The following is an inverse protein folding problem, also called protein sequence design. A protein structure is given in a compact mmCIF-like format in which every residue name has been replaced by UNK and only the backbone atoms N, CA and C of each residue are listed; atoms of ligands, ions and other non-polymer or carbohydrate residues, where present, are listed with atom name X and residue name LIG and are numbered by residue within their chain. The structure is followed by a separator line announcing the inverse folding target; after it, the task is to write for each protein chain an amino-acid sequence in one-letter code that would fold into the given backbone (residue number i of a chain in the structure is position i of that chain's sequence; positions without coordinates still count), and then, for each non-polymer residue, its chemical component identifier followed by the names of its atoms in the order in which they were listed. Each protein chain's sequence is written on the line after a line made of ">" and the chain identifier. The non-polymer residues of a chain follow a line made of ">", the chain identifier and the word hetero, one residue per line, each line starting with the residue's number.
data_IF_042591502359
#
_entry.id   IF_042591502359
#
_cell.length_a   1.000
_cell.length_b   1.000
_cell.length_c   1.000
_cell.angle_alpha   90.00
_cell.angle_beta   90.00
_cell.angle_gamma   90.00
#
_symmetry.space_group_name_H-M   'P 1'
#
loop_
_entity.id
_entity.type
_entity.pdbx_description
1 polymer ?
#
# COMPACT_ATOMS: atom_id res chain seq x y z
N UNK A 1 -28.64 57.72 60.51
CA UNK A 1 -30.00 57.71 59.18
C UNK A 1 -28.88 56.50 57.79
N UNK A 2 -27.84 55.88 57.94
CA UNK A 2 -27.22 55.65 56.85
C UNK A 2 -27.52 53.96 56.60
N UNK A 3 -27.71 53.37 57.86
CA UNK A 3 -27.72 52.11 58.25
C UNK A 3 -29.11 51.04 57.39
N UNK A 4 -30.21 51.99 57.90
CA UNK A 4 -31.59 51.72 57.31
C UNK A 4 -31.71 51.50 55.57
N UNK A 5 -30.86 52.34 54.84
CA UNK A 5 -30.78 52.03 53.31
C UNK A 5 -30.18 50.80 53.12
N UNK A 6 -29.01 50.56 53.64
CA UNK A 6 -28.55 49.34 53.48
C UNK A 6 -28.92 48.32 53.76
N UNK A 7 -29.54 47.93 54.78
CA UNK A 7 -30.41 46.47 55.08
C UNK A 7 -31.57 46.38 54.02
N UNK A 8 -32.17 47.66 53.67
CA UNK A 8 -33.50 47.59 52.71
C UNK A 8 -33.10 46.69 51.39
N UNK A 9 -31.51 47.07 50.72
CA UNK A 9 -30.91 46.88 49.70
C UNK A 9 -30.03 45.43 49.70
N UNK A 10 -29.78 45.01 51.21
CA UNK A 10 -29.21 43.80 50.98
C UNK A 10 -30.77 42.38 50.82
N UNK A 11 -31.64 43.17 51.72
CA UNK A 11 -32.94 42.23 51.88
C UNK A 11 -33.34 42.46 50.20
N UNK A 12 -33.27 43.24 49.77
CA UNK A 12 -34.05 43.60 48.06
C UNK A 12 -32.71 42.15 47.15
N UNK A 13 -32.01 41.98 47.16
CA UNK A 13 -30.48 41.11 46.64
C UNK A 13 -30.70 39.92 47.30
N UNK A 14 -31.24 39.43 48.34
CA UNK A 14 -31.64 38.43 48.92
C UNK A 14 -33.09 37.69 48.49
N UNK A 15 -33.77 38.04 48.21
CA UNK A 15 -34.99 38.16 47.64
C UNK A 15 -35.19 37.82 46.11
N UNK A 16 -34.10 38.62 45.50
CA UNK A 16 -34.04 38.32 44.12
C UNK A 16 -33.21 36.90 43.81
N UNK A 17 -32.12 36.85 44.58
CA UNK A 17 -31.42 35.51 44.50
C UNK A 17 -32.61 34.33 44.77
N UNK A 18 -33.18 34.43 45.95
CA UNK A 18 -34.12 33.21 46.17
C UNK A 18 -34.96 32.78 44.99
N UNK A 19 -35.62 34.05 44.41
CA UNK A 19 -36.71 34.33 42.96
C UNK A 19 -35.89 33.61 42.29
N UNK A 20 -34.53 33.94 42.19
CA UNK A 20 -33.75 33.06 40.71
C UNK A 20 -33.59 31.37 41.27
N UNK A 21 -33.60 31.17 42.35
CA UNK A 21 -33.37 30.05 42.81
C UNK A 21 -34.74 28.97 42.43
N UNK A 22 -36.01 29.81 42.61
CA UNK A 22 -37.35 29.42 42.56
C UNK A 22 -37.75 28.66 41.16
N UNK A 23 -37.47 29.87 40.30
CA UNK A 23 -37.88 30.38 39.08
C UNK A 23 -36.78 30.29 37.84
N UNK A 24 -35.43 29.64 38.67
CA UNK A 24 -34.61 28.84 37.64
C UNK A 24 -34.99 27.36 37.32
N UNK A 25 -34.31 26.99 35.99
CA UNK A 25 -34.67 26.18 35.91
C UNK A 25 -34.35 24.55 36.80
N UNK A 26 -34.12 24.35 37.83
CA UNK A 26 -33.89 23.43 38.81
C UNK A 26 -35.04 22.66 38.78
N UNK A 27 -35.83 22.63 37.74
CA UNK A 27 -37.36 21.17 37.79
C UNK A 27 -36.96 20.72 36.64
N UNK A 28 -36.53 20.29 36.29
CA UNK A 28 -36.26 19.10 35.09
C UNK A 28 -35.43 18.59 34.74
N UNK A 29 -35.41 17.25 35.76
CA UNK A 29 -34.37 16.26 35.66
C UNK A 29 -34.47 15.50 34.51
N UNK A 30 -32.98 15.37 33.88
CA UNK A 30 -32.90 13.95 33.39
C UNK A 30 -32.43 13.77 31.56
N UNK A 31 -33.93 14.45 31.07
CA UNK A 31 -34.23 13.76 29.89
C UNK A 31 -33.24 13.84 28.68
N UNK A 32 -32.43 15.33 28.98
CA UNK A 32 -31.11 15.26 28.15
C UNK A 32 -30.46 14.72 28.45
N UNK A 33 -29.83 13.44 29.54
CA UNK A 33 -28.82 12.47 29.66
C UNK A 33 -29.34 11.45 29.31
N UNK A 34 -30.63 10.73 29.17
CA UNK A 34 -31.31 9.69 28.68
C UNK A 34 -31.35 9.66 27.70
N UNK A 35 -31.38 10.88 26.65
CA UNK A 35 -31.47 10.94 25.31
C UNK A 35 -30.15 10.55 24.87
N UNK A 36 -28.95 11.08 25.35
CA UNK A 36 -27.64 11.37 25.02
C UNK A 36 -27.50 9.75 25.13
N UNK A 37 -27.51 8.82 26.38
CA UNK A 37 -27.05 7.54 26.58
C UNK A 37 -28.02 6.56 25.44
N UNK A 38 -29.47 7.16 25.33
CA UNK A 38 -29.97 6.24 24.14
C UNK A 38 -30.02 6.37 23.04
N UNK A 39 -29.19 7.38 22.41
CA UNK A 39 -28.86 7.79 21.25
C UNK A 39 -27.10 7.01 21.01
N UNK A 40 -26.22 6.79 22.13
CA UNK A 40 -24.95 6.46 22.27
C UNK A 40 -25.33 4.71 21.97
N UNK A 41 -26.08 4.24 22.43
CA UNK A 41 -26.19 3.36 22.95
C UNK A 41 -26.92 2.92 21.42
N UNK A 42 -27.52 3.16 20.74
CA UNK A 42 -28.67 2.92 19.28
C UNK A 42 -27.48 3.11 18.33
N UNK A 43 -25.89 3.96 18.89
CA UNK A 43 -25.81 4.22 17.57
C UNK A 43 -24.05 3.19 17.85
N UNK A 44 -23.95 2.47 19.12
CA UNK A 44 -23.17 1.57 19.46
C UNK A 44 -23.72 0.12 18.26
N UNK A 45 -24.99 -0.39 19.12
CA UNK A 45 -25.49 -1.70 18.21
C UNK A 45 -25.56 -1.49 16.92
N UNK A 46 -25.94 -0.09 16.29
CA UNK A 46 -26.01 -0.01 14.32
C UNK A 46 -24.69 -0.44 14.15
N UNK A 47 -23.85 0.17 14.66
CA UNK A 47 -22.01 0.10 14.99
C UNK A 47 -21.55 -1.40 14.61
N UNK A 48 -22.05 -1.88 15.49
CA UNK A 48 -22.09 -3.53 16.35
C UNK A 48 -22.75 -4.32 15.29
N UNK A 49 -24.08 -4.06 14.85
CA UNK A 49 -24.57 -5.02 13.57
C UNK A 49 -24.06 -4.94 12.29
N UNK A 50 -23.66 -3.53 11.71
CA UNK A 50 -23.00 -3.12 10.78
C UNK A 50 -21.31 -3.98 10.75
N UNK A 51 -20.49 -4.18 11.87
CA UNK A 51 -19.65 -4.92 12.00
C UNK A 51 -19.55 -6.23 12.09
N UNK A 52 -21.36 -6.49 12.54
CA UNK A 52 -21.40 -8.08 12.68
C UNK A 52 -21.98 -9.04 11.73
N UNK A 53 -22.69 -8.21 10.24
CA UNK A 53 -22.01 -8.48 9.16
C UNK A 53 -21.25 -7.92 8.08
N UNK A 54 -20.56 -9.19 8.89
CA UNK A 54 -18.70 -9.19 8.42
C UNK A 54 -19.21 -10.89 7.29
N UNK A 55 -19.77 -10.74 6.52
CA UNK A 55 -19.46 -12.03 5.71
C UNK A 55 -18.21 -11.75 5.56
N UNK A 56 -17.25 -12.88 6.09
CA UNK A 56 -15.93 -12.92 5.88
C UNK A 56 -15.52 -12.69 4.09
N UNK A 57 -15.04 -10.96 4.01
CA UNK A 57 -14.99 -10.77 2.83
C UNK A 57 -13.55 -11.30 3.11
N UNK A 58 -13.88 -13.02 1.84
CA UNK A 58 -12.72 -13.12 0.79
C UNK A 58 -12.04 -12.27 0.22
N UNK A 59 -10.86 -12.15 0.26
CA UNK A 59 -10.50 -11.26 -0.33
C UNK A 59 -10.10 -11.80 -1.71
N UNK A 60 -10.82 -11.35 -2.57
CA UNK A 60 -10.82 -11.90 -3.96
C UNK A 60 -9.90 -10.98 -5.53
N UNK A 61 -8.41 -11.91 -4.93
CA UNK A 61 -7.55 -11.38 -5.88
C UNK A 61 -7.87 -11.38 -7.09
N UNK A 62 -7.81 -10.18 -7.88
CA UNK A 62 -8.12 -10.46 -9.21
C UNK A 62 -6.80 -10.79 -10.04
N UNK A 63 -7.18 -11.92 -10.65
CA UNK A 63 -6.60 -12.21 -11.84
C UNK A 63 -4.92 -11.32 -12.73
N UNK A 64 -6.04 -10.42 -13.12
CA UNK A 64 -5.28 -9.38 -13.60
C UNK A 64 -3.93 -8.74 -12.67
N UNK A 65 -4.57 -8.37 -11.72
CA UNK A 65 -2.75 -7.94 -10.77
C UNK A 65 -1.77 -8.79 -10.77
N UNK A 66 -2.23 -10.20 -10.57
CA UNK A 66 -1.17 -11.73 -10.17
C UNK A 66 -0.38 -11.38 -11.93
N UNK A 67 -1.07 -11.25 -12.31
CA UNK A 67 -0.24 -11.74 -13.70
C UNK A 67 0.89 -9.96 -13.65
N UNK A 68 0.03 -8.97 -13.16
CA UNK A 68 1.05 -7.97 -13.48
C UNK A 68 1.98 -7.33 -12.39
N UNK A 69 1.49 -8.81 -11.79
CA UNK A 69 2.74 -8.62 -10.35
C UNK A 69 3.34 -10.05 -10.40
N UNK A 70 3.40 -10.86 -11.95
CA UNK A 70 4.71 -12.02 -12.11
C UNK A 70 4.17 -13.07 -10.89
N UNK A 71 2.80 -13.32 -9.85
CA UNK A 71 2.57 -14.12 -9.57
C UNK A 71 2.30 -15.46 -9.91
N UNK A 72 2.19 -15.08 -11.64
CA UNK A 72 1.47 -16.69 -12.63
C UNK A 72 2.71 -17.57 -13.00
N UNK A 73 3.89 -16.83 -12.59
CA UNK A 73 4.82 -17.77 -13.25
C UNK A 73 5.33 -19.00 -12.53
N UNK A 74 4.71 -20.45 -13.06
CA UNK A 74 4.91 -21.72 -12.58
C UNK A 74 6.03 -22.07 -11.56
N UNK A 75 7.08 -21.23 -12.01
CA UNK A 75 8.41 -20.96 -10.71
C UNK A 75 8.29 -20.72 -9.58
N UNK A 76 7.07 -20.25 -9.27
CA UNK A 76 6.49 -20.01 -7.89
C UNK A 76 5.81 -20.83 -7.35
N UNK A 77 4.87 -21.18 -7.93
CA UNK A 77 3.62 -22.32 -7.41
C UNK A 77 4.32 -23.42 -7.05
N UNK A 78 6.08 -23.81 -7.06
CA UNK A 78 6.39 -24.89 -6.05
C UNK A 78 7.47 -24.15 -4.92
N UNK A 79 6.94 -23.03 -4.86
CA UNK A 79 7.42 -22.57 -3.25
C UNK A 79 6.14 -22.20 -2.58
N UNK A 80 4.92 -21.59 -3.39
CA UNK A 80 3.64 -21.06 -2.93
C UNK A 80 3.24 -22.33 -2.12
N UNK A 81 3.61 -23.72 -2.44
CA UNK A 81 3.25 -24.43 -1.34
C UNK A 81 3.81 -25.08 -0.38
N UNK A 82 5.10 -24.78 -0.38
CA UNK A 82 5.92 -24.44 1.33
C UNK A 82 5.55 -23.43 2.09
N UNK A 83 5.09 -22.91 1.72
CA UNK A 83 4.90 -21.13 2.41
C UNK A 83 3.32 -21.14 3.00
N UNK A 84 2.33 -21.97 2.29
CA UNK A 84 0.91 -21.66 3.29
C UNK A 84 0.42 -23.12 4.33
N UNK A 85 1.63 -23.97 4.29
CA UNK A 85 1.25 -24.51 5.64
C UNK A 85 1.42 -23.85 6.74
N UNK A 86 0.73 -22.93 6.99
CA UNK A 86 0.57 -22.09 8.62
C UNK A 86 -0.68 -22.98 8.96
N UNK A 87 -0.93 -24.13 9.66
CA UNK A 87 -2.01 -24.46 10.51
C UNK A 87 -2.57 -23.56 11.39
N UNK A 88 -3.86 -23.36 10.70
CA UNK A 88 -4.67 -22.78 11.67
C UNK A 88 -5.57 -24.11 12.08
N UNK A 89 -5.03 -24.57 13.53
CA UNK A 89 -5.23 -25.40 14.39
C UNK A 89 -6.86 -24.77 14.60
N UNK A 90 -8.35 -25.16 14.62
CA UNK A 90 -9.17 -25.74 15.44
C UNK A 90 -9.99 -26.48 14.66
N UNK A 91 -10.53 -27.78 15.06
CA UNK A 91 -11.37 -28.38 14.49
C UNK A 91 -12.68 -28.16 13.97
N UNK A 92 -12.74 -28.76 12.68
CA UNK A 92 -14.77 -29.31 12.68
C UNK A 92 -13.68 -30.44 11.68
N UNK A 93 -14.55 -31.53 12.49
CA UNK A 93 -14.87 -32.95 10.93
C UNK A 93 -16.00 -33.00 10.55
N UNK A 94 -15.84 -33.01 9.43
CA UNK A 94 -16.84 -32.94 8.18
C UNK A 94 -16.27 -34.39 7.37
N UNK A 95 -16.59 -35.67 7.62
CA UNK A 95 -16.46 -36.81 6.39
C UNK A 95 -16.92 -36.11 4.99
N UNK A 96 -15.93 -36.85 4.15
CA UNK A 96 -16.76 -36.65 3.32
C UNK A 96 -15.43 -37.19 1.79
N UNK A 97 -15.14 -38.09 1.79
CA UNK A 97 -14.38 -38.82 0.37
C UNK A 97 -14.85 -38.40 -0.91
N UNK A 98 -13.98 -37.95 -1.61
CA UNK A 98 -13.35 -38.09 -3.15
C UNK A 98 -12.45 -38.01 -3.53
N UNK A 99 -11.50 -39.58 -3.83
CA UNK A 99 -10.89 -39.82 -5.20
C UNK A 99 -10.16 -39.42 -5.45
N UNK A 100 -9.29 -39.26 -5.80
CA UNK A 100 -7.82 -38.36 -7.18
C UNK A 100 -7.50 -39.26 -7.95
N UNK A 101 -8.00 -39.14 -9.24
CA UNK A 101 -7.54 -39.93 -10.34
C UNK A 101 -7.06 -38.78 -11.56
N UNK A 102 -5.89 -38.80 -11.93
CA UNK A 102 -5.37 -39.13 -13.15
C UNK A 102 -5.39 -37.58 -14.11
N UNK A 103 -3.91 -37.29 -14.10
CA UNK A 103 -3.31 -37.43 -15.08
C UNK A 103 -3.76 -37.82 -16.44
N UNK A 104 -3.55 -36.85 -17.74
CA UNK A 104 -2.75 -37.73 -19.00
C UNK A 104 -1.69 -36.64 -19.09
N UNK A 105 -0.81 -37.49 -19.86
CA UNK A 105 0.49 -37.21 -20.28
C UNK A 105 0.66 -36.82 -21.81
N UNK A 106 1.58 -36.08 -21.94
CA UNK A 106 2.26 -35.45 -23.49
C UNK A 106 1.97 -36.25 -24.62
N UNK A 107 1.14 -35.75 -25.58
CA UNK A 107 1.90 -35.91 -26.83
C UNK A 107 1.96 -34.47 -27.95
N UNK A 108 3.00 -34.43 -28.40
CA UNK A 108 3.19 -33.46 -29.69
C UNK A 108 3.21 -34.71 -31.03
N UNK A 109 2.90 -34.38 -32.33
CA UNK A 109 3.65 -33.80 -32.82
C UNK A 109 3.51 -32.93 -34.35
N UNK A 110 4.37 -32.33 -34.81
CA UNK A 110 4.57 -31.17 -35.93
C UNK A 110 3.77 -31.06 -37.12
N UNK A 111 3.50 -29.81 -37.83
CA UNK A 111 3.89 -29.04 -38.74
C UNK A 111 3.08 -30.01 -40.11
N UNK A 112 1.72 -29.31 -40.67
CA UNK A 112 1.98 -28.83 -42.38
C UNK A 112 1.28 -27.69 -42.32
N UNK A 113 1.32 -26.83 -43.25
CA UNK A 113 1.08 -25.30 -43.96
C UNK A 113 0.07 -26.11 -45.23
N UNK A 114 -0.94 -25.14 -45.26
CA UNK A 114 -1.91 -24.50 -46.64
C UNK A 114 -2.54 -24.06 -46.28
N UNK A 115 -2.77 -22.88 -47.65
CA UNK A 115 -3.99 -22.11 -48.21
C UNK A 115 -4.98 -22.35 -48.27
N UNK A 116 -6.18 -22.03 -48.69
CA UNK A 116 -6.82 -20.70 -49.18
C UNK A 116 -8.42 -20.11 -49.11
N UNK A 117 -8.54 -18.80 -49.11
CA UNK A 117 -9.47 -18.52 -49.48
C UNK A 117 -10.91 -18.17 -49.24
N UNK A 118 -11.51 -17.16 -48.24
CA UNK A 118 -12.94 -16.55 -48.58
C UNK A 118 -13.74 -17.16 -48.29
N UNK A 119 -14.16 -16.23 -47.12
CA UNK A 119 -16.03 -15.57 -46.95
C UNK A 119 -16.07 -14.81 -45.90
N UNK A 120 -16.52 -13.55 -45.86
CA UNK A 120 -16.71 -12.23 -45.07
C UNK A 120 -17.80 -12.67 -44.16
N UNK A 121 -18.08 -12.61 -42.93
CA UNK A 121 -19.39 -12.37 -41.76
C UNK A 121 -18.83 -11.50 -40.92
N UNK A 122 -19.01 -10.08 -40.84
CA UNK A 122 -19.27 -9.16 -39.86
C UNK A 122 -19.56 -9.66 -38.44
N UNK A 123 -19.09 -10.62 -37.37
CA UNK A 123 -19.55 -10.04 -36.27
C UNK A 123 -19.26 -9.03 -35.46
N UNK A 124 -19.65 -7.86 -35.16
CA UNK A 124 -18.81 -6.73 -34.37
C UNK A 124 -19.09 -7.82 -32.85
N UNK A 125 -17.76 -8.45 -32.58
CA UNK A 125 -17.16 -8.94 -31.46
C UNK A 125 -16.27 -7.87 -30.98
N UNK A 126 -16.82 -7.29 -30.07
CA UNK A 126 -16.10 -6.26 -28.88
C UNK A 126 -14.91 -6.62 -28.80
N UNK A 127 -13.83 -6.98 -29.20
CA UNK A 127 -12.36 -7.27 -29.03
C UNK A 127 -12.03 -6.14 -28.62
N UNK A 128 -12.33 -6.48 -26.84
CA UNK A 128 -11.63 -6.04 -25.97
C UNK A 128 -9.97 -6.72 -26.04
N UNK A 129 -9.22 -6.47 -27.03
CA UNK A 129 -7.71 -6.53 -27.03
C UNK A 129 -6.97 -5.71 -26.13
N UNK A 130 -6.93 -6.17 -24.15
CA UNK A 130 -6.62 -5.79 -23.79
C UNK A 130 -4.59 -5.52 -24.12
N UNK A 131 -4.13 -4.71 -24.85
CA UNK A 131 -3.18 -4.11 -24.66
C UNK A 131 -2.51 -4.09 -23.27
N UNK A 132 -2.53 -5.18 -22.90
CA UNK A 132 -1.73 -4.65 -21.26
C UNK A 132 -0.57 -3.64 -21.35
N UNK A 133 -1.22 -2.85 -20.48
CA UNK A 133 -0.45 -1.56 -20.21
C UNK A 133 0.96 -2.17 -19.56
N UNK A 134 1.62 -1.79 -19.62
CA UNK A 134 2.93 -2.29 -18.71
C UNK A 134 3.46 -1.01 -18.02
N UNK A 135 3.35 -1.52 -16.57
CA UNK A 135 4.00 -0.17 -15.52
C UNK A 135 5.46 0.18 -15.86
N UNK A 136 5.93 -0.45 -16.70
CA UNK A 136 7.51 0.07 -16.48
C UNK A 136 7.93 -0.84 -17.83
N UNK A 137 9.36 0.05 -18.92
CA UNK A 137 10.02 -0.81 -19.65
C UNK A 137 10.62 -2.48 -18.66
N UNK A 138 10.18 -3.56 -19.45
CA UNK A 138 11.14 -4.84 -19.06
C UNK A 138 12.48 -4.68 -19.02
N UNK A 139 12.90 -5.07 -17.93
CA UNK A 139 14.40 -4.75 -17.66
C UNK A 139 15.17 -6.14 -18.22
N UNK A 140 15.84 -6.08 -19.72
CA UNK A 140 16.31 -7.02 -20.30
C UNK A 140 17.94 -7.39 -20.30
N UNK A 141 18.72 -6.65 -18.76
CA UNK A 141 20.30 -6.77 -18.98
C UNK A 141 20.31 -7.45 -17.69
N UNK A 142 21.10 -8.00 -17.50
CA UNK A 142 22.15 -8.68 -15.93
C UNK A 142 21.76 -7.77 -14.74
N UNK A 143 21.19 -8.68 -14.07
CA UNK A 143 20.93 -8.65 -12.63
C UNK A 143 22.30 -7.72 -12.24
N UNK A 144 22.13 -6.79 -11.76
CA UNK A 144 23.48 -6.15 -10.47
C UNK A 144 23.02 -7.20 -9.37
N UNK A 145 24.57 -7.39 -8.95
CA UNK A 145 24.76 -7.89 -7.44
C UNK A 145 23.82 -7.60 -6.05
N UNK A 146 23.88 -5.96 -6.46
CA UNK A 146 23.40 -5.15 -4.95
C UNK A 146 22.37 -3.90 -5.95
N UNK A 147 21.57 -3.12 -4.90
CA UNK A 147 21.23 -1.76 -5.60
C UNK A 147 20.98 -1.09 -4.45
N UNK A 148 20.79 0.14 -4.33
CA UNK A 148 19.91 0.75 -3.31
C UNK A 148 19.08 1.27 -4.04
N UNK A 149 17.64 1.43 -3.68
CA UNK A 149 16.37 1.57 -4.09
C UNK A 149 15.62 2.70 -3.49
N UNK A 150 14.96 3.40 -4.15
CA UNK A 150 13.77 4.56 -3.37
C UNK A 150 12.86 4.48 -4.59
N UNK A 151 11.47 5.73 -4.10
CA UNK A 151 10.94 5.98 -5.07
C UNK A 151 10.86 7.52 -4.91
N UNK A 152 10.31 8.59 -5.91
CA UNK A 152 9.76 9.61 -5.55
C UNK A 152 8.67 10.20 -6.17
N UNK A 153 8.28 10.97 -5.49
CA UNK A 153 6.96 11.93 -5.90
C UNK A 153 6.87 13.34 -6.31
N UNK A 154 6.57 13.89 -6.73
CA UNK A 154 5.81 15.82 -7.20
C UNK A 154 6.13 15.94 -5.72
N UNK A 155 7.14 16.99 -5.64
CA UNK A 155 7.94 17.91 -4.83
C UNK A 155 8.62 16.95 -4.27
N UNK A 156 9.49 15.99 -4.16
CA UNK A 156 10.09 15.29 -3.87
C UNK A 156 11.98 14.93 -4.31
N UNK A 157 11.67 15.58 -5.42
CA UNK A 157 13.32 15.64 -5.97
C UNK A 157 14.08 16.27 -5.49
N UNK A 158 13.95 17.32 -4.96
CA UNK A 158 15.13 17.74 -3.60
C UNK A 158 15.61 17.15 -2.54
N UNK A 159 14.36 15.86 -1.82
CA UNK A 159 15.14 15.34 -1.28
C UNK A 159 15.73 14.12 -1.50
N UNK A 160 15.58 13.44 -2.73
CA UNK A 160 16.22 12.40 -3.99
C UNK A 160 17.42 12.88 -3.78
N UNK A 161 17.90 13.73 -4.52
CA UNK A 161 19.16 14.64 -4.97
C UNK A 161 20.03 14.65 -3.71
N UNK A 162 19.75 15.23 -2.45
CA UNK A 162 20.38 15.00 -1.24
C UNK A 162 20.38 13.54 -0.92
N UNK A 163 19.32 12.62 -0.85
CA UNK A 163 19.84 11.45 -0.62
C UNK A 163 21.16 10.24 -1.94
N UNK A 164 21.16 11.20 -2.89
CA UNK A 164 22.21 10.49 -3.67
C UNK A 164 23.18 11.39 -3.66
N UNK A 165 23.27 12.77 -3.49
CA UNK A 165 24.58 13.01 -2.44
C UNK A 165 24.86 12.06 -1.22
N UNK A 166 23.95 12.06 -0.48
CA UNK A 166 24.34 11.31 1.13
C UNK A 166 25.57 9.77 0.70
N UNK A 167 24.47 9.22 -0.37
CA UNK A 167 25.03 7.73 -0.60
C UNK A 167 26.26 8.03 -1.44
N UNK A 168 26.49 8.80 -2.47
CA UNK A 168 28.09 9.16 -3.13
C UNK A 168 28.80 9.25 -2.23
N UNK A 169 28.43 10.12 -1.05
CA UNK A 169 29.47 10.01 0.29
C UNK A 169 29.88 9.23 0.89
N UNK A 170 28.99 8.22 1.29
CA UNK A 170 28.71 6.89 2.01
C UNK A 170 28.68 5.71 1.58
N UNK A 171 28.92 5.57 0.23
CA UNK A 171 28.92 4.59 -0.61
C UNK A 171 28.98 4.77 -1.71
N UNK A 172 30.50 5.08 -2.02
CA UNK A 172 30.88 5.96 -3.76
C UNK A 172 30.44 4.95 -4.87
N UNK A 173 30.86 2.93 -4.26
CA UNK A 173 30.62 2.50 -5.58
C UNK A 173 29.35 2.09 -5.81
N UNK A 174 28.53 2.11 -4.46
CA UNK A 174 26.70 2.02 -4.88
C UNK A 174 26.51 2.59 -5.47
N UNK A 175 25.22 2.31 -6.68
CA UNK A 175 24.57 2.84 -7.19
C UNK A 175 22.79 2.79 -6.70
N UNK A 176 22.08 4.38 -7.09
CA UNK A 176 20.70 4.61 -6.77
C UNK A 176 19.84 4.31 -7.96
N UNK A 177 19.31 3.57 -7.48
CA UNK A 177 17.50 3.20 -8.59
C UNK A 177 16.43 4.14 -8.04
N UNK A 178 16.13 4.92 -8.43
CA UNK A 178 14.77 5.81 -8.17
C UNK A 178 13.58 5.51 -9.48
N UNK A 179 12.57 5.29 -8.87
CA UNK A 179 11.47 4.78 -9.23
C UNK A 179 10.51 6.18 -9.18
N UNK A 180 10.22 7.20 -10.60
CA UNK A 180 9.35 7.85 -10.49
C UNK A 180 8.00 7.13 -10.59
N UNK A 181 7.08 7.75 -9.54
CA UNK A 181 5.80 7.69 -9.62
C UNK A 181 5.06 8.35 -9.67
N UNK A 182 5.07 9.44 -10.26
CA UNK A 182 4.58 10.80 -10.18
C UNK A 182 5.38 12.07 -9.67
N UNK A 183 6.61 12.44 -10.81
CA UNK A 183 7.05 13.93 -10.72
C UNK A 183 5.98 14.39 -11.61
N UNK A 184 6.34 15.94 -11.41
CA UNK A 184 5.72 16.90 -12.18
C UNK A 184 7.30 16.94 -13.20
N UNK A 185 6.71 17.51 -14.42
CA UNK A 185 7.76 17.31 -15.61
C UNK A 185 9.21 18.39 -15.07
N UNK A 186 8.40 19.21 -14.56
CA UNK A 186 10.01 20.39 -13.69
C UNK A 186 11.06 19.33 -12.99
N UNK A 187 10.36 18.90 -12.10
CA UNK A 187 11.26 18.13 -10.79
C UNK A 187 11.25 16.84 -11.74
N UNK A 188 10.83 16.29 -12.83
CA UNK A 188 11.31 14.98 -13.83
C UNK A 188 12.76 15.23 -14.21
N UNK A 189 12.75 16.79 -14.94
CA UNK A 189 13.72 16.77 -15.86
C UNK A 189 14.85 17.45 -14.64
N UNK A 190 14.77 18.26 -13.64
CA UNK A 190 15.51 18.37 -12.85
C UNK A 190 16.70 17.44 -11.94
N UNK A 191 15.75 16.24 -11.69
CA UNK A 191 16.05 14.94 -11.21
C UNK A 191 16.75 14.14 -11.85
N UNK A 192 16.44 13.86 -13.25
CA UNK A 192 17.30 13.11 -14.59
C UNK A 192 18.43 13.94 -15.09
N UNK A 193 18.57 15.43 -14.96
CA UNK A 193 19.67 15.78 -15.64
C UNK A 193 21.00 15.70 -14.28
N UNK A 194 20.74 15.44 -13.11
CA UNK A 194 21.08 14.90 -11.77
C UNK A 194 21.73 13.43 -11.98
N UNK A 195 20.98 12.27 -12.31
CA UNK A 195 21.32 11.46 -11.99
C UNK A 195 21.93 10.88 -13.51
N UNK A 196 21.94 11.74 -14.33
CA UNK A 196 22.69 11.90 -15.86
C UNK A 196 24.12 12.02 -15.74
N UNK A 197 24.29 12.66 -14.42
CA UNK A 197 26.27 12.88 -13.81
C UNK A 197 26.49 12.41 -12.80
N UNK A 198 25.50 11.45 -12.31
CA UNK A 198 25.95 11.00 -10.98
C UNK A 198 25.37 9.08 -11.05
N UNK A 199 25.68 8.30 -10.31
CA UNK A 199 25.84 6.96 -9.65
C UNK A 199 24.36 6.89 -9.80
N UNK A 200 23.44 7.55 -10.32
CA UNK A 200 21.79 7.29 -10.03
C UNK A 200 21.37 7.03 -11.59
N UNK A 201 20.30 6.21 -11.47
CA UNK A 201 19.13 6.19 -13.13
C UNK A 201 18.13 6.13 -12.30
N UNK A 202 17.13 6.83 -13.11
CA UNK A 202 15.65 7.56 -13.21
C UNK A 202 14.54 6.68 -14.18
N UNK A 203 13.82 5.79 -13.31
CA UNK A 203 13.01 4.70 -13.95
C UNK A 203 11.33 5.50 -13.97
N UNK A 204 10.93 5.92 -15.12
CA UNK A 204 9.58 6.03 -14.67
C UNK A 204 8.94 4.88 -15.01
N UNK A 205 7.72 4.87 -13.47
CA UNK A 205 6.95 3.75 -13.18
C UNK A 205 5.25 4.32 -13.20
N UNK A 206 3.96 3.56 -14.43
CA UNK A 206 3.02 4.17 -14.25
C UNK A 206 2.16 3.37 -13.17
N UNK A 207 1.73 3.88 -12.22
CA UNK A 207 0.77 3.48 -11.53
C UNK A 207 -0.63 3.12 -11.81
N UNK A 208 -0.91 3.64 -12.99
CA UNK A 208 -2.20 3.57 -13.38
C UNK A 208 -2.64 2.44 -13.81
N UNK A 209 -2.17 1.60 -14.06
CA UNK A 209 -2.13 0.45 -14.28
C UNK A 209 -2.48 -0.19 -13.17
N UNK A 210 -2.80 -0.29 -11.76
CA UNK A 210 -2.81 -0.67 -10.60
C UNK A 210 -4.38 0.12 -10.38
N UNK A 211 -4.82 -1.03 -8.95
CA UNK A 211 -5.92 0.21 -8.67
C UNK A 211 -5.56 1.18 -8.01
N UNK A 212 -6.70 2.48 -7.93
CA UNK A 212 -6.47 3.28 -7.13
C UNK A 212 -5.51 3.58 -6.32
N UNK A 213 -6.14 2.57 -5.15
CA UNK A 213 -5.46 2.33 -3.84
C UNK A 213 -3.73 2.56 -3.71
N UNK A 214 -2.92 1.76 -5.03
CA UNK A 214 -2.10 1.91 -5.08
C UNK A 214 -1.28 3.18 -5.46
N UNK A 215 -1.95 4.15 -5.70
CA UNK A 215 -1.20 5.02 -5.84
C UNK A 215 -1.56 6.48 -4.63
N UNK A 216 -2.50 5.56 -3.68
CA UNK A 216 -2.69 6.14 -2.75
C UNK A 216 -1.39 6.15 -2.09
N UNK A 217 -0.92 7.70 -1.19
CA UNK A 217 -0.02 8.43 -1.29
C UNK A 217 -0.20 7.88 0.46
N UNK A 218 -0.97 7.55 1.38
CA UNK A 218 -1.60 7.20 2.91
C UNK A 218 -0.85 6.15 2.88
N UNK A 219 -1.74 5.00 1.76
CA UNK A 219 -1.26 3.71 1.86
C UNK A 219 -0.18 3.06 1.99
N UNK A 220 0.69 3.78 0.77
CA UNK A 220 2.01 3.34 1.02
C UNK A 220 2.36 2.31 -0.30
N UNK A 221 1.10 1.56 -0.70
CA UNK A 221 0.95 0.71 -1.67
C UNK A 221 2.02 0.52 -2.68
N UNK A 222 2.46 1.35 -3.38
CA UNK A 222 3.29 0.82 -4.28
C UNK A 222 4.84 0.76 -3.75
N UNK A 223 4.72 0.84 -2.72
CA UNK A 223 6.40 0.59 -1.71
C UNK A 223 6.45 -0.58 -2.38
N UNK A 224 5.68 -2.09 -2.31
CA UNK A 224 6.13 -3.70 -2.33
C UNK A 224 6.06 -3.97 -3.89
N UNK A 225 5.36 -3.01 -4.74
CA UNK A 225 5.40 -2.83 -5.82
C UNK A 225 6.54 -2.48 -6.90
N UNK A 226 7.53 -1.53 -6.14
CA UNK A 226 8.57 -0.62 -6.90
C UNK A 226 9.60 -2.14 -6.33
N UNK A 227 9.10 -2.22 -5.07
CA UNK A 227 9.93 -3.58 -4.30
C UNK A 227 10.64 -4.72 -5.60
N UNK A 228 9.48 -5.38 -5.42
CA UNK A 228 9.26 -6.56 -6.69
C UNK A 228 9.70 -6.06 -7.68
N UNK A 229 9.73 -4.88 -8.51
CA UNK A 229 9.84 -4.41 -9.92
C UNK A 229 11.74 -5.04 -9.80
N UNK A 230 12.19 -3.64 -9.01
CA UNK A 230 13.69 -3.57 -8.26
C UNK A 230 14.37 -4.70 -8.19
N UNK A 231 13.66 -6.46 -7.58
CA UNK A 231 14.22 -7.38 -7.44
C UNK A 231 14.39 -7.82 -8.78
N UNK A 232 13.64 -7.29 -9.91
CA UNK A 232 13.84 -7.74 -11.60
C UNK A 232 15.00 -7.75 -11.98
N UNK A 233 15.54 -6.44 -11.44
CA UNK A 233 16.74 -5.94 -11.77
C UNK A 233 18.01 -6.05 -10.67
N UNK A 234 18.08 -6.64 -9.59
CA UNK A 234 18.93 -6.93 -8.78
C UNK A 234 18.52 -8.38 -8.12
N UNK A 235 19.61 -8.74 -7.82
CA UNK A 235 19.97 -10.33 -6.52
C UNK A 235 19.40 -9.20 -5.40
N UNK A 236 19.96 -8.40 -4.71
CA UNK A 236 19.53 -8.00 -3.26
C UNK A 236 18.76 -6.77 -3.57
N UNK A 237 18.54 -5.88 -2.41
CA UNK A 237 18.05 -4.54 -2.44
C UNK A 237 17.90 -3.95 -1.29
N UNK A 238 18.72 -2.77 -1.19
CA UNK A 238 18.33 -1.87 0.11
C UNK A 238 17.37 -1.12 -0.19
N UNK A 239 15.82 -1.68 0.12
CA UNK A 239 15.35 -0.10 -0.23
C UNK A 239 15.40 0.72 0.73
N UNK A 240 15.02 2.40 0.82
CA UNK A 240 14.69 3.52 1.59
C UNK A 240 13.92 4.43 1.23
N UNK A 241 13.38 5.04 1.72
CA UNK A 241 12.34 6.46 1.85
C UNK A 241 13.17 7.20 1.56
N UNK A 242 12.81 7.96 0.72
CA UNK A 242 13.57 9.14 -0.01
C UNK A 242 14.78 10.43 1.21
N UNK A 243 13.36 10.64 2.10
CA UNK A 243 14.09 11.20 3.32
C UNK A 243 15.35 11.24 4.09
N UNK A 244 15.49 9.50 4.01
CA UNK A 244 16.34 8.68 4.97
C UNK A 244 17.86 9.30 4.21
N UNK A 245 18.99 9.41 5.56
CA UNK A 245 20.45 9.99 5.42
C UNK A 245 21.03 9.08 6.16
N UNK A 246 22.19 8.08 5.34
CA UNK A 246 22.87 7.13 6.04
C UNK A 246 24.23 7.79 6.73
N UNK A 247 23.92 6.92 7.75
CA UNK A 247 25.45 7.88 9.23
C UNK A 247 26.54 6.67 8.90
N UNK A 248 26.61 5.62 8.66
CA UNK A 248 27.35 4.38 8.30
C UNK A 248 27.87 4.16 7.11
N UNK A 249 29.05 3.37 7.26
CA UNK A 249 29.98 3.10 6.13
C UNK A 249 29.81 1.82 5.13
N UNK A 250 31.07 1.90 3.93
CA UNK A 250 30.34 0.75 3.60
C UNK A 250 30.94 -0.26 4.32
N UNK A 251 31.44 -0.54 5.40
CA UNK A 251 31.41 -1.92 6.38
C UNK A 251 30.73 -1.89 6.77
N UNK A 252 29.38 -1.17 7.44
CA UNK A 252 28.07 -1.60 7.83
C UNK A 252 27.11 -1.72 7.16
N UNK A 253 27.26 -1.50 5.43
CA UNK A 253 26.80 -1.55 5.03
C UNK A 253 27.06 -3.32 4.08
N UNK A 254 28.18 -3.57 4.25
CA UNK A 254 28.70 -5.36 3.66
C UNK A 254 28.09 -6.29 5.19
N UNK A 255 28.28 -5.51 6.14
CA UNK A 255 27.90 -6.51 7.12
C UNK A 255 26.14 -6.85 7.48
N UNK A 256 25.40 -5.29 7.01
CA UNK A 256 23.97 -5.99 6.43
C UNK A 256 23.51 -6.65 5.58
N UNK A 257 24.49 -6.42 4.35
CA UNK A 257 24.44 -7.41 3.05
C UNK A 257 24.64 -8.97 3.54
N UNK A 258 26.06 -9.19 3.86
CA UNK A 258 26.16 -10.52 4.80
C UNK A 258 24.67 -11.36 5.50
N UNK A 259 24.49 -10.54 6.93
CA UNK A 259 23.24 -11.03 7.81
C UNK A 259 21.89 -11.58 6.41
N UNK A 260 21.76 -10.08 5.48
CA UNK A 260 20.60 -10.51 4.49
C UNK A 260 20.74 -11.95 3.51
N UNK A 261 21.93 -11.95 3.03
CA UNK A 261 22.32 -13.35 2.91
C UNK A 261 21.90 -14.45 3.67
N UNK A 262 21.80 -14.70 4.63
CA UNK A 262 21.15 -15.54 5.88
C UNK A 262 20.25 -15.78 6.04
N UNK A 263 19.62 -14.63 6.20
CA UNK A 263 18.12 -14.51 6.71
C UNK A 263 16.82 -13.95 5.25
N UNK A 264 17.61 -13.83 4.42
CA UNK A 264 16.47 -13.45 3.10
C UNK A 264 16.14 -11.74 3.12
N UNK A 265 15.88 -11.09 4.35
CA UNK A 265 14.84 -10.28 4.55
C UNK A 265 15.28 -9.47 5.69
N UNK A 266 15.71 -8.44 5.89
CA UNK A 266 15.45 -7.70 7.03
C UNK A 266 14.62 -6.62 7.35
N UNK A 267 13.98 -6.32 8.10
CA UNK A 267 12.70 -5.32 8.23
C UNK A 267 13.28 -4.33 9.60
#
# INVERSE_FOLDING_TARGET
>A
MRTKHFILILCCVIITTIFFIILGPAGEPNDSLKSIVSHTHQQFNKLQENLRVTEQKKLEIDAKYLNLLGFTDSIYAKEFQAYNRYEIGNGFKSDADIEISHLPLIQQPAQKQQKTDGYSSNSNTLQHSSKTRLATTPYNGTKANFTIVTYVQDGQAPSVILLAQNIASKFPDEHLLVYDIGLSEDDSRSLTAYCNITRCSVISYDLSVFPSHAFDRRMHAYRPIVIKDALTRSKSILFVENYIRFRGGNHDLQKLRNKVLSTGVLG
#
